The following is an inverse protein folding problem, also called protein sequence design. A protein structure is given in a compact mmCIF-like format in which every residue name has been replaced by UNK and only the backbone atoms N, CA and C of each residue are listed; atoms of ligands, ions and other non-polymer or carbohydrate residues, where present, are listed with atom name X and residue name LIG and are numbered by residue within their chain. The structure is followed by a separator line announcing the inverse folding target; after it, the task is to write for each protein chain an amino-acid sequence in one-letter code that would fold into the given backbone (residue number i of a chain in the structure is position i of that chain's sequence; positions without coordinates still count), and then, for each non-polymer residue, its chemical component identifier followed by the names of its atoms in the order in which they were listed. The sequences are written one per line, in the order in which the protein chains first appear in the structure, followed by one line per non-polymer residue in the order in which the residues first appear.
data_IF_907334452206
#
_entry.id   IF_907334452206
#
_cell.length_a   1.000
_cell.length_b   1.000
_cell.length_c   1.000
_cell.angle_alpha   90.00
_cell.angle_beta   90.00
_cell.angle_gamma   90.00
#
_symmetry.space_group_name_H-M   'P 1'
#
loop_
_entity.id
_entity.type
_entity.pdbx_description
1 polymer ?
#
# COMPACT_ATOMS: atom_id res chain seq x y z
N UNK A 1 25.97 10.92 -37.67
CA UNK A 1 25.50 10.82 -36.06
C UNK A 1 24.21 10.00 -35.52
N UNK A 2 24.38 8.76 -34.19
CA UNK A 2 23.50 7.94 -34.69
C UNK A 2 22.39 8.26 -33.65
N UNK A 3 21.10 8.96 -33.87
CA UNK A 3 20.29 9.01 -33.19
C UNK A 3 20.06 8.29 -31.83
N UNK A 4 20.42 8.15 -31.04
CA UNK A 4 20.41 7.14 -29.52
C UNK A 4 18.79 8.03 -29.39
N UNK A 5 17.74 7.81 -29.77
CA UNK A 5 16.22 7.71 -29.42
C UNK A 5 16.46 7.26 -28.13
N UNK A 6 15.76 7.43 -27.19
CA UNK A 6 15.57 7.09 -25.67
C UNK A 6 14.61 5.42 -26.04
N UNK A 7 15.24 4.47 -25.36
CA UNK A 7 15.02 3.19 -25.48
C UNK A 7 13.70 3.13 -24.35
N UNK A 8 12.34 3.49 -25.55
CA UNK A 8 11.42 3.54 -24.83
C UNK A 8 11.16 2.41 -24.00
N UNK A 9 11.11 2.41 -22.60
CA UNK A 9 10.94 1.34 -21.78
C UNK A 9 9.03 1.39 -22.02
N UNK A 10 9.18 -0.18 -22.29
CA UNK A 10 7.29 -0.74 -22.48
C UNK A 10 7.32 -0.99 -20.91
N UNK A 11 6.70 -0.91 -20.42
CA UNK A 11 6.14 -1.08 -18.86
C UNK A 11 5.02 -1.95 -19.47
N UNK A 12 4.77 -3.21 -19.21
CA UNK A 12 3.89 -4.11 -18.93
C UNK A 12 2.90 -4.60 -17.73
N UNK A 13 3.73 -3.93 -16.86
CA UNK A 13 2.81 -4.40 -15.31
C UNK A 13 3.13 -2.85 -14.71
N UNK A 14 2.04 -2.64 -14.22
CA UNK A 14 1.82 -1.55 -13.05
C UNK A 14 1.58 -1.96 -11.56
N UNK A 15 2.87 -1.94 -10.73
CA UNK A 15 2.21 -1.95 -9.04
C UNK A 15 1.64 -0.52 -8.58
N UNK A 16 0.79 -1.05 -7.70
CA UNK A 16 0.13 0.35 -6.66
C UNK A 16 0.13 0.01 -5.42
N UNK A 17 0.60 0.91 -4.69
CA UNK A 17 0.22 0.61 -3.27
C UNK A 17 -1.05 1.22 -3.21
N UNK A 18 -1.55 0.77 -1.79
CA UNK A 18 -3.46 0.80 -1.25
C UNK A 18 -3.29 2.41 -0.59
N UNK A 19 -2.64 2.40 0.62
CA UNK A 19 -3.12 3.34 1.16
C UNK A 19 -2.63 4.93 0.27
N UNK A 20 -3.13 6.16 0.72
CA UNK A 20 -2.75 7.54 0.11
C UNK A 20 -2.45 7.46 -1.00
N UNK A 21 -2.76 6.26 -2.21
CA UNK A 21 -2.44 6.11 -3.73
C UNK A 21 -3.99 5.95 -4.55
N UNK A 22 -4.84 5.16 -3.60
CA UNK A 22 -5.96 4.05 -4.18
C UNK A 22 -7.09 4.57 -3.19
N UNK A 23 -6.79 4.81 -2.21
CA UNK A 23 -7.89 4.95 -0.98
C UNK A 23 -6.97 5.86 0.07
N UNK A 24 -7.81 6.76 0.84
CA UNK A 24 -7.72 7.55 1.43
C UNK A 24 -7.67 6.56 2.95
N UNK A 25 -6.93 7.19 3.88
CA UNK A 25 -6.80 7.32 5.17
C UNK A 25 -7.80 8.32 5.82
N UNK A 26 -9.02 8.25 6.06
CA UNK A 26 -9.85 8.80 6.81
C UNK A 26 -8.92 8.89 8.61
N UNK A 27 -9.22 9.84 9.24
CA UNK A 27 -8.27 10.35 10.69
C UNK A 27 -9.50 8.92 11.01
N UNK A 28 -9.06 8.57 12.29
CA UNK A 28 -10.19 8.05 13.44
C UNK A 28 -11.31 8.70 13.54
N UNK A 29 -11.99 8.15 13.65
CA UNK A 29 -13.13 9.13 14.14
C UNK A 29 -13.36 9.37 15.54
N UNK A 30 -13.61 11.00 15.73
CA UNK A 30 -13.29 11.49 17.15
C UNK A 30 -14.03 10.99 17.87
N UNK A 31 -15.09 10.15 17.10
CA UNK A 31 -16.24 9.53 18.12
C UNK A 31 -15.90 7.76 18.61
N UNK A 32 -14.52 7.45 17.91
CA UNK A 32 -14.21 5.99 18.69
C UNK A 32 -13.24 6.50 19.68
N UNK A 33 -13.16 7.24 20.22
CA UNK A 33 -12.27 7.26 21.09
C UNK A 33 -13.02 8.12 22.24
N UNK A 34 -13.82 8.48 21.88
CA UNK A 34 -15.03 9.34 22.45
C UNK A 34 -14.79 10.09 23.86
N UNK A 35 -14.35 9.67 25.34
CA UNK A 35 -13.66 10.14 26.77
C UNK A 35 -12.23 9.85 26.53
N UNK A 36 -12.09 8.58 25.93
CA UNK A 36 -10.44 8.04 25.85
C UNK A 36 -9.77 8.78 24.44
N UNK A 37 -10.61 10.37 24.47
CA UNK A 37 -9.46 11.26 23.03
C UNK A 37 -8.04 11.85 23.69
N UNK A 38 -8.09 11.70 24.87
CA UNK A 38 -6.67 11.67 25.95
C UNK A 38 -5.59 10.79 25.91
N UNK A 39 -5.95 9.57 24.74
CA UNK A 39 -4.91 8.34 24.84
C UNK A 39 -4.66 8.31 23.10
N UNK A 40 -4.53 9.51 22.44
CA UNK A 40 -4.66 9.18 21.04
C UNK A 40 -3.20 9.45 20.71
N UNK A 41 -2.72 10.36 21.38
CA UNK A 41 -0.90 10.29 21.13
C UNK A 41 -0.72 9.15 21.45
N UNK A 42 -0.78 8.24 22.44
CA UNK A 42 -0.11 6.87 22.67
C UNK A 42 -0.46 5.77 21.81
N UNK A 43 -1.63 5.79 21.60
CA UNK A 43 -1.82 5.13 20.38
C UNK A 43 -1.43 5.18 18.82
N UNK A 44 -1.17 6.51 18.74
CA UNK A 44 -0.65 6.64 17.59
C UNK A 44 0.82 6.43 17.70
N UNK A 45 1.32 7.01 19.02
CA UNK A 45 3.11 6.57 18.95
C UNK A 45 3.35 4.97 19.31
N UNK A 46 2.11 4.11 19.60
CA UNK A 46 2.13 2.68 19.33
C UNK A 46 1.88 1.96 17.94
N UNK A 47 1.04 2.75 16.99
CA UNK A 47 1.33 2.15 15.83
C UNK A 47 2.49 2.59 14.86
N UNK A 48 3.64 3.16 15.40
CA UNK A 48 4.79 3.66 15.41
C UNK A 48 6.21 2.40 15.29
N UNK A 49 5.92 1.51 16.34
CA UNK A 49 7.07 0.86 17.38
C UNK A 49 6.94 -0.34 16.46
N UNK A 50 7.53 -1.13 16.45
CA UNK A 50 8.32 -2.35 16.26
C UNK A 50 7.45 -3.99 16.45
N UNK A 51 6.78 -3.53 17.40
CA UNK A 51 5.28 -4.38 18.20
C UNK A 51 4.43 -4.03 16.34
N UNK A 52 4.09 -3.39 16.54
CA UNK A 52 2.86 -3.10 15.17
C UNK A 52 3.53 -3.56 13.82
N UNK A 53 4.70 -3.00 13.77
CA UNK A 53 5.37 -3.35 12.25
C UNK A 53 5.60 -5.05 11.99
N UNK A 54 5.89 -5.42 13.68
CA UNK A 54 5.68 -7.26 13.19
C UNK A 54 4.65 -7.50 13.26
N UNK A 55 3.37 -7.19 13.88
CA UNK A 55 2.15 -7.23 13.37
C UNK A 55 1.84 -7.36 12.11
N UNK A 56 2.42 -6.65 11.61
CA UNK A 56 1.91 -6.10 9.99
C UNK A 56 2.50 -7.41 9.03
N UNK A 57 4.06 -7.87 9.64
CA UNK A 57 4.42 -8.72 8.92
C UNK A 57 3.98 -9.78 9.25
N UNK A 58 3.26 -10.23 9.90
CA UNK A 58 2.34 -11.91 10.76
C UNK A 58 3.78 -12.11 11.64
N UNK A 59 4.54 -11.36 11.91
CA UNK A 59 5.71 -12.08 13.22
C UNK A 59 4.90 -12.79 14.20
N UNK A 60 4.10 -11.12 14.43
CA UNK A 60 3.37 -11.91 16.03
C UNK A 60 1.53 -11.58 15.77
N UNK A 61 0.93 -12.29 15.93
CA UNK A 61 -0.52 -12.44 16.02
C UNK A 61 -1.23 -11.15 16.79
N UNK A 62 -2.63 -11.24 16.59
CA UNK A 62 -3.15 -10.12 17.50
C UNK A 62 -3.03 -10.19 18.91
N UNK A 63 -2.96 -11.52 19.79
CA UNK A 63 -2.90 -11.47 21.24
C UNK A 63 -1.39 -11.38 21.62
N UNK A 64 -0.68 -11.67 20.82
CA UNK A 64 0.49 -10.89 21.07
C UNK A 64 0.65 -9.31 21.33
N UNK A 65 -0.05 -9.14 20.35
CA UNK A 65 0.03 -7.44 20.16
C UNK A 65 -0.14 -7.04 21.26
N UNK A 66 -1.29 -7.35 21.68
CA UNK A 66 -1.55 -6.68 22.53
C UNK A 66 -1.48 -6.92 24.45
N UNK A 67 -0.41 -7.77 24.55
CA UNK A 67 0.12 -8.28 25.55
C UNK A 67 1.48 -7.30 25.59
N UNK A 68 1.97 -6.65 24.41
CA UNK A 68 2.65 -5.05 24.01
C UNK A 68 1.95 -3.93 24.32
N UNK A 69 1.27 -3.93 24.52
CA UNK A 69 0.12 -2.33 24.73
C UNK A 69 0.68 -1.79 25.72
N UNK A 70 1.24 -0.35 25.59
CA UNK A 70 1.13 1.01 26.66
C UNK A 70 0.21 0.64 27.75
N UNK A 71 0.53 0.66 29.20
CA UNK A 71 -0.30 0.29 30.55
C UNK A 71 -1.44 0.95 30.45
N UNK A 72 -1.39 1.85 29.83
CA UNK A 72 -2.22 3.43 29.83
C UNK A 72 -3.36 2.66 28.74
N UNK A 73 -3.17 2.28 27.66
CA UNK A 73 -3.94 1.97 26.63
C UNK A 73 -4.54 0.84 26.58
N UNK A 74 -6.41 0.56 26.60
CA UNK A 74 -6.98 -0.22 27.06
C UNK A 74 -7.19 -1.08 25.95
N UNK A 75 -6.90 -2.74 26.00
CA UNK A 75 -7.29 -3.02 24.77
C UNK A 75 -8.31 -3.32 24.10
N UNK A 76 -9.24 -3.41 24.90
CA UNK A 76 -10.48 -2.91 24.20
C UNK A 76 -10.80 -1.82 23.46
N UNK A 77 -10.14 -0.86 24.29
CA UNK A 77 -10.20 0.50 22.81
C UNK A 77 -9.58 0.56 21.65
N UNK A 78 -8.20 -0.58 22.05
CA UNK A 78 -7.14 -0.51 20.81
C UNK A 78 -7.87 -2.01 20.09
N UNK A 79 -8.51 -2.71 20.58
CA UNK A 79 -9.01 -3.50 19.34
C UNK A 79 -10.60 -3.43 18.41
N UNK A 80 -10.96 -1.76 19.13
CA UNK A 80 -11.85 -0.93 18.68
C UNK A 80 -11.56 -0.28 17.63
N UNK A 81 -10.48 0.07 17.85
CA UNK A 81 -9.64 1.21 16.74
C UNK A 81 -9.59 0.45 15.44
N UNK A 82 -8.60 -0.98 15.65
CA UNK A 82 -8.02 -1.89 14.90
C UNK A 82 -9.50 -2.22 13.93
N UNK A 83 -10.75 -2.82 14.47
CA UNK A 83 -11.74 -3.00 13.78
C UNK A 83 -12.25 -1.64 12.90
N UNK A 84 -12.00 -0.55 13.40
CA UNK A 84 -12.45 1.02 12.97
C UNK A 84 -11.32 1.03 11.40
N UNK A 85 -10.24 1.45 11.63
CA UNK A 85 -9.35 1.80 10.60
C UNK A 85 -10.35 1.06 9.05
N UNK A 86 -10.14 -0.36 8.81
CA UNK A 86 -10.82 -0.72 7.34
C UNK A 86 -12.22 -0.20 7.13
N UNK A 87 -12.68 0.49 7.85
CA UNK A 87 -14.17 0.85 7.98
C UNK A 87 -14.02 2.31 7.54
N UNK A 88 -12.70 3.01 7.73
CA UNK A 88 -12.53 4.32 7.63
C UNK A 88 -11.78 5.03 5.82
N UNK A 89 -11.42 4.08 5.53
CA UNK A 89 -11.07 3.78 4.36
C UNK A 89 -12.18 4.48 3.34
N UNK A 90 -11.76 5.23 2.43
CA UNK A 90 -12.99 6.04 1.10
C UNK A 90 -11.66 5.90 -0.29
N UNK A 91 -12.34 5.06 -1.54
CA UNK A 91 -11.78 4.98 -2.25
C UNK A 91 -11.41 6.50 -2.81
N UNK A 92 -10.29 6.55 -3.56
CA UNK A 92 -10.29 7.82 -4.34
C UNK A 92 -10.61 7.37 -6.37
N UNK A 93 -12.04 8.45 -6.33
CA UNK A 93 -12.41 7.16 -7.41
C UNK A 93 -11.43 8.06 -8.67
N UNK A 94 -11.10 8.89 -8.69
CA UNK A 94 -9.87 9.24 -9.78
C UNK A 94 -8.94 8.60 -10.19
N UNK A 95 -8.71 7.87 -9.04
CA UNK A 95 -7.59 6.64 -9.57
C UNK A 95 -8.20 5.30 -9.55
N UNK A 96 -9.08 5.07 -8.93
CA UNK A 96 -10.23 3.74 -9.50
C UNK A 96 -10.53 3.90 -10.83
N UNK A 97 -10.97 4.82 -11.48
CA UNK A 97 -11.00 4.76 -12.84
C UNK A 97 -10.13 4.94 -14.03
N UNK A 98 -8.62 5.26 -13.32
CA UNK A 98 -7.30 4.67 -13.58
C UNK A 98 -6.85 3.52 -13.73
N UNK A 99 -7.26 2.63 -12.83
CA UNK A 99 -6.98 1.58 -12.64
C UNK A 99 -7.70 0.46 -13.83
N UNK A 100 -8.93 0.94 -13.83
CA UNK A 100 -10.05 0.50 -15.41
C UNK A 100 -9.35 0.93 -16.79
N UNK A 101 -8.63 2.16 -16.66
CA UNK A 101 -8.75 2.43 -17.98
C UNK A 101 -7.25 1.88 -18.48
N UNK A 102 -6.47 1.36 -17.42
CA UNK A 102 -4.72 0.53 -17.67
C UNK A 102 -5.09 -0.36 -17.91
N UNK A 103 -6.01 -1.03 -17.22
CA UNK A 103 -6.51 -2.74 -17.55
C UNK A 103 -7.47 -3.10 -18.89
N UNK A 104 -7.93 -1.88 -19.27
CA UNK A 104 -8.42 -1.91 -20.66
C UNK A 104 -7.94 -1.69 -22.04
N UNK A 105 -6.35 -1.05 -21.77
CA UNK A 105 -5.07 -1.00 -22.28
C UNK A 105 -4.22 -2.04 -22.13
N UNK A 106 -4.40 -3.20 -21.56
CA UNK A 106 -3.92 -4.32 -21.34
C UNK A 106 -2.92 -4.28 -20.37
N UNK A 107 -2.57 -3.63 -19.59
CA UNK A 107 -1.39 -3.45 -18.45
C UNK A 107 -2.26 -4.32 -17.62
N UNK A 108 -1.34 -5.41 -16.59
CA UNK A 108 -1.03 -6.42 -15.70
C UNK A 108 -1.00 -5.47 -14.05
N UNK A 109 -2.00 -5.32 -13.26
CA UNK A 109 -2.18 -4.45 -12.42
C UNK A 109 -1.76 -5.31 -10.56
N UNK A 110 -0.71 -5.00 -10.11
CA UNK A 110 -0.47 -5.36 -8.83
C UNK A 110 -0.62 -4.75 -8.05
N UNK A 111 -0.91 -5.07 -6.89
CA UNK A 111 -0.99 -4.20 -5.73
C UNK A 111 0.12 -4.74 -4.57
N UNK A 112 1.05 -3.77 -3.94
CA UNK A 112 1.56 -3.88 -2.88
C UNK A 112 1.61 -3.02 -1.80
N UNK A 113 1.48 -3.68 -0.55
CA UNK A 113 0.52 -2.75 0.30
C UNK A 113 1.62 -2.98 1.75
N UNK A 114 2.22 -2.36 2.51
CA UNK A 114 1.96 -2.49 4.19
C UNK A 114 0.83 -2.38 5.10
N UNK A 115 0.12 -3.61 4.94
CA UNK A 115 -1.48 -3.81 5.86
C UNK A 115 -1.20 -5.07 7.01
N UNK A 116 -2.64 -4.31 8.23
CA UNK A 116 -2.42 -5.49 9.43
C UNK A 116 -3.08 -6.30 8.46
N UNK A 117 -3.17 -7.95 9.16
CA UNK A 117 -3.89 -9.16 8.45
C UNK A 117 -5.32 -8.81 8.17
N UNK A 118 -5.71 -8.24 10.00
CA UNK A 118 -6.93 -8.26 9.89
C UNK A 118 -7.84 -7.26 8.72
N UNK A 119 -7.35 -6.30 8.27
CA UNK A 119 -7.41 -4.84 7.23
C UNK A 119 -7.67 -5.68 5.79
N UNK A 120 -7.29 -6.08 4.95
CA UNK A 120 -7.49 -6.64 3.74
C UNK A 120 -8.80 -7.62 3.85
N UNK A 121 -9.14 -8.41 4.31
CA UNK A 121 -10.41 -9.12 4.40
C UNK A 121 -11.50 -8.17 4.55
N UNK A 122 -11.58 -7.17 5.08
CA UNK A 122 -12.83 -6.17 5.10
C UNK A 122 -12.69 -5.03 4.11
N UNK A 123 -11.62 -4.99 3.24
CA UNK A 123 -11.15 -3.57 2.12
C UNK A 123 -11.54 -4.43 1.02
N UNK A 124 -11.51 -5.95 1.00
CA UNK A 124 -11.98 -7.06 -0.31
C UNK A 124 -13.75 -7.03 -0.26
N UNK A 125 -13.94 -7.30 1.00
CA UNK A 125 -15.52 -7.26 1.32
C UNK A 125 -16.66 -5.83 0.75
N UNK A 126 -15.62 -4.53 1.17
CA UNK A 126 -16.29 -3.30 0.66
C UNK A 126 -15.52 -2.86 -0.60
N UNK A 127 -14.81 -3.29 -1.41
CA UNK A 127 -14.14 -2.57 -2.93
C UNK A 127 -13.80 -3.74 -3.55
N UNK A 128 -14.76 -3.55 -4.90
CA UNK A 128 -14.67 -4.43 -5.69
C UNK A 128 -13.50 -3.62 -6.92
N UNK A 129 -13.07 -3.20 -6.99
CA UNK A 129 -11.77 -2.67 -7.68
C UNK A 129 -10.53 -3.64 -7.49
N UNK A 130 -10.51 -4.09 -5.73
CA UNK A 130 -9.68 -5.19 -5.58
C UNK A 130 -9.65 -6.07 -6.65
N UNK A 131 -10.54 -6.35 -7.14
CA UNK A 131 -10.84 -7.49 -8.23
C UNK A 131 -9.56 -7.56 -9.76
N UNK A 132 -9.93 -6.26 -10.17
CA UNK A 132 -9.24 -5.08 -11.32
C UNK A 132 -7.61 -5.72 -11.44
N UNK A 133 -6.95 -6.31 -9.82
CA UNK A 133 -5.52 -6.98 -9.77
C UNK A 133 -5.41 -7.78 -10.51
N UNK A 134 -4.27 -8.47 -11.04
CA UNK A 134 -3.86 -9.77 -11.07
C UNK A 134 -2.91 -10.69 -9.92
N UNK A 135 -2.47 -9.43 -9.34
CA UNK A 135 -1.63 -9.88 -7.89
C UNK A 135 -1.87 -9.02 -7.03
N UNK A 136 -1.65 -9.77 -5.31
CA UNK A 136 -1.96 -8.78 -4.16
C UNK A 136 -1.22 -9.73 -3.74
N UNK A 137 -0.19 -8.80 -3.25
CA UNK A 137 1.39 -8.47 -2.10
C UNK A 137 1.05 -8.04 -0.73
N UNK A 138 0.65 -8.75 0.38
CA UNK A 138 0.24 -8.44 1.64
C UNK A 138 1.75 -7.96 2.27
N UNK A 139 2.31 -6.80 3.36
CA UNK A 139 3.06 -7.08 4.01
C UNK A 139 2.87 -8.26 5.16
N UNK A 140 1.94 -8.83 4.87
CA UNK A 140 1.56 -9.93 6.16
C UNK A 140 2.16 -11.35 5.58
N UNK A 141 1.95 -11.43 4.09
CA UNK A 141 1.86 -12.21 3.53
C UNK A 141 3.81 -12.72 2.88
N UNK A 142 3.83 -11.47 2.65
CA UNK A 142 5.69 -11.51 2.30
C UNK A 142 6.68 -11.32 3.44
N UNK A 143 5.95 -11.38 4.79
CA UNK A 143 6.52 -11.15 6.06
C UNK A 143 8.14 -10.13 5.74
N UNK A 144 7.38 -9.07 5.40
CA UNK A 144 8.35 -8.09 4.96
C UNK A 144 7.43 -6.54 4.76
N UNK A 145 7.74 -5.66 5.18
CA UNK A 145 7.32 -4.31 5.00
C UNK A 145 7.91 -3.54 3.91
N UNK A 146 7.88 -2.77 2.97
CA UNK A 146 7.84 -1.67 2.36
C UNK A 146 8.74 -0.31 3.13
N UNK A 147 10.18 0.03 3.38
CA UNK A 147 11.10 -0.23 1.85
C UNK A 147 11.98 -1.52 1.86
N UNK A 148 11.68 -2.23 2.56
CA UNK A 148 12.64 -3.95 2.94
C UNK A 148 12.63 -4.16 1.28
N UNK A 149 13.85 -4.61 0.91
CA UNK A 149 14.41 -5.02 -0.47
C UNK A 149 13.31 -6.56 -0.82
N UNK A 150 13.18 -7.11 0.07
CA UNK A 150 12.89 -8.74 0.43
C UNK A 150 11.39 -8.43 0.02
N UNK A 151 10.45 -7.63 -0.41
CA UNK A 151 9.16 -7.43 -0.41
C UNK A 151 8.95 -7.15 -1.97
N UNK A 152 9.28 -6.54 -2.66
CA UNK A 152 10.30 -6.63 -3.93
C UNK A 152 10.51 -7.96 -4.58
N UNK A 153 11.48 -8.15 -4.23
CA UNK A 153 12.30 -9.48 -4.65
C UNK A 153 10.95 -10.59 -4.59
N UNK A 154 9.88 -10.41 -3.40
CA UNK A 154 9.39 -11.77 -3.15
C UNK A 154 8.07 -10.90 -3.85
N UNK A 155 7.50 -10.17 -4.37
CA UNK A 155 6.30 -9.30 -5.60
C UNK A 155 6.89 -10.04 -7.29
N UNK A 156 8.52 -9.87 -7.41
CA UNK A 156 8.55 -10.48 -8.61
C UNK A 156 8.53 -11.93 -8.76
N UNK A 157 9.41 -12.28 -7.67
CA UNK A 157 8.88 -13.77 -7.68
C UNK A 157 7.66 -14.78 -8.06
N UNK A 158 7.29 -13.54 -6.85
CA UNK A 158 5.68 -14.46 -6.89
C UNK A 158 5.07 -14.68 -8.00
N UNK A 159 4.80 -13.80 -8.83
CA UNK A 159 3.99 -13.45 -10.34
C UNK A 159 5.20 -13.47 -11.05
N UNK A 160 6.05 -13.83 -11.14
CA UNK A 160 7.15 -13.97 -12.24
C UNK A 160 7.32 -13.04 -13.03
N UNK A 161 7.70 -11.54 -12.52
CA UNK A 161 7.93 -10.62 -13.41
C UNK A 161 8.74 -10.16 -13.61
N UNK A 162 9.57 -9.70 -14.66
CA UNK A 162 10.88 -9.05 -15.03
C UNK A 162 10.58 -7.11 -14.34
N UNK A 163 11.35 -6.91 -13.33
CA UNK A 163 11.91 -5.46 -12.69
C UNK A 163 11.64 -4.44 -13.93
N UNK A 164 12.44 -4.53 -14.74
CA UNK A 164 12.65 -3.82 -16.04
C UNK A 164 11.31 -3.41 -16.72
N UNK A 165 10.37 -4.51 -16.59
CA UNK A 165 8.96 -4.27 -17.59
C UNK A 165 7.55 -3.82 -15.90
N UNK A 166 8.42 -3.30 -14.87
CA UNK A 166 7.73 -2.60 -13.93
C UNK A 166 7.23 -1.03 -13.80
N UNK A 167 6.33 -0.90 -13.78
CA UNK A 167 6.11 0.91 -13.20
C UNK A 167 5.45 0.81 -11.40
N UNK A 168 6.28 0.87 -10.72
CA UNK A 168 5.39 1.35 -9.17
C UNK A 168 5.15 2.66 -8.85
N UNK A 169 4.00 2.65 -8.20
CA UNK A 169 3.35 4.00 -7.60
C UNK A 169 3.26 3.89 -6.54
N UNK A 170 3.71 4.12 -5.33
CA UNK A 170 3.36 4.63 -4.37
C UNK A 170 3.88 6.09 -3.43
N UNK A 171 3.35 6.14 -2.47
CA UNK A 171 3.28 7.66 -1.94
C UNK A 171 4.20 8.33 -1.20
N UNK A 172 5.24 7.43 -0.46
CA UNK A 172 6.55 7.92 -0.16
C UNK A 172 7.49 6.99 -1.04
N UNK A 173 8.26 8.20 -1.27
CA UNK A 173 9.89 8.33 -2.15
C UNK A 173 10.55 6.76 -1.66
N UNK A 174 10.58 6.72 -0.17
CA UNK A 174 11.74 5.96 0.42
C UNK A 174 11.42 4.41 -0.29
N UNK A 175 10.07 4.05 -0.32
CA UNK A 175 9.83 2.78 -1.48
C UNK A 175 9.83 2.86 -3.07
N UNK A 176 10.07 3.83 -3.91
CA UNK A 176 10.46 3.67 -4.69
C UNK A 176 11.77 4.01 -4.72
N UNK A 177 12.78 4.95 -4.40
CA UNK A 177 14.12 4.30 -4.17
C UNK A 177 14.45 2.53 -4.01
N UNK A 178 13.78 2.56 -2.79
CA UNK A 178 13.92 0.88 -2.72
C UNK A 178 13.23 -0.05 -4.12
N UNK A 179 12.39 0.39 -4.78
CA UNK A 179 11.77 -0.61 -5.61
C UNK A 179 13.23 -0.49 -6.74
N UNK A 180 13.60 0.96 -7.08
CA UNK A 180 14.88 1.39 -8.05
C UNK A 180 16.34 0.43 -7.71
N UNK A 181 16.21 -0.06 -6.90
CA UNK A 181 17.70 -0.71 -6.21
C UNK A 181 17.41 -2.25 -7.07
N UNK A 182 16.52 -2.36 -7.46
CA UNK A 182 16.08 -3.55 -7.86
C UNK A 182 15.61 -3.45 -9.36
N UNK A 183 15.74 -2.54 -9.58
CA UNK A 183 15.35 -2.29 -11.63
C UNK A 183 13.68 -2.00 -12.00
N UNK A 184 13.12 -1.94 -10.70
CA UNK A 184 11.62 -1.52 -10.95
C UNK A 184 11.95 0.25 -11.31
N UNK A 185 11.21 0.51 -12.15
CA UNK A 185 10.96 2.13 -12.19
C UNK A 185 10.01 2.33 -11.35
N UNK A 186 9.79 3.81 -10.88
CA UNK A 186 8.20 4.22 -10.76
C UNK A 186 8.45 5.65 -10.10
N UNK A 187 7.14 6.11 -9.73
CA UNK A 187 7.13 7.68 -9.62
C UNK A 187 6.27 7.63 -7.78
N UNK A 188 6.83 8.71 -6.94
CA UNK A 188 6.21 9.40 -6.16
C UNK A 188 4.79 9.51 -6.00
N UNK A 189 3.55 9.09 -5.92
CA UNK A 189 2.57 9.75 -5.77
C UNK A 189 2.36 11.04 -4.94
N UNK A 190 1.77 12.06 -5.71
CA UNK A 190 1.09 13.19 -5.05
C UNK A 190 0.03 13.57 -5.56
N UNK A 191 -0.43 13.34 -6.47
CA UNK A 191 -2.03 13.83 -7.05
C UNK A 191 -2.23 13.55 -8.32
N UNK A 192 -3.42 12.75 -8.33
CA UNK A 192 -4.10 12.06 -9.80
C UNK A 192 -3.26 12.90 -10.73
N UNK A 193 -3.67 14.63 -10.74
CA UNK A 193 -3.23 15.01 -11.91
C UNK A 193 -1.37 14.82 -12.16
N UNK A 194 -0.63 14.77 -11.50
CA UNK A 194 0.69 14.63 -11.03
C UNK A 194 0.63 13.33 -11.99
N UNK A 195 0.18 11.85 -11.37
CA UNK A 195 0.46 11.18 -11.82
C UNK A 195 -0.10 10.63 -13.07
N UNK A 196 -1.22 11.34 -13.66
CA UNK A 196 -1.67 11.35 -14.91
C UNK A 196 -0.32 12.02 -16.21
N UNK A 197 -0.61 13.07 -15.81
CA UNK A 197 0.85 13.87 -16.75
C UNK A 197 2.22 12.99 -17.03
N UNK A 198 2.46 12.37 -15.49
CA UNK A 198 4.10 11.66 -15.81
C UNK A 198 3.86 9.88 -16.69
N UNK A 199 2.31 9.52 -16.18
CA UNK A 199 2.15 7.81 -17.16
C UNK A 199 1.86 8.58 -18.69
N UNK A 200 1.68 9.60 -18.91
CA UNK A 200 1.46 10.62 -20.22
C UNK A 200 2.55 10.56 -21.21
N UNK A 201 3.75 10.87 -20.50
CA UNK A 201 4.90 11.42 -20.26
C UNK A 201 5.86 10.08 -20.45
N UNK A 202 5.38 8.94 -20.17
CA UNK A 202 5.87 7.32 -20.15
C UNK A 202 5.33 6.70 -21.29
N UNK A 203 4.59 7.39 -22.36
CA UNK A 203 3.18 6.64 -22.99
C UNK A 203 2.96 5.43 -22.32
N UNK A 204 2.57 5.14 -21.19
CA UNK A 204 1.76 4.27 -20.62
C UNK A 204 -0.11 4.89 -20.72
N UNK A 205 -0.16 5.89 -20.86
CA UNK A 205 -1.48 6.49 -21.40
C UNK A 205 -1.58 7.21 -22.55
#
# INVERSE_FOLDING_TARGET
MKNNLPTQHTYTNIIFDLFDVLVLHSPLPSNILGKDKALEPTLMNFFKTEAYANYKKGVINLQQLTELLPKELPVSLFQTVLKQIPLNVQPIPEMIKLLELLKSRGYRLYLLTNVAPHTMPVLEQRFSFLQLFDGILTSFDARALKPDLKIFQLLLEQFGLKSTDCFFIDDLEKNILAAQQLGIDGTTYTSYEALYNELKSRFLL
#
